data_IF_734427830148
#
_entry.id   IF_734427830148
#
_cell.length_a   1.000
_cell.length_b   1.000
_cell.length_c   1.000
_cell.angle_alpha   90.00
_cell.angle_beta   90.00
_cell.angle_gamma   90.00
#
_symmetry.space_group_name_H-M   'P 1'
#
loop_
_entity.id
_entity.type
_entity.pdbx_description
1 polymer ?
#
# COMPACT_ATOMS: atom_id res chain seq x y z
N UNK A 1 67.74 -14.37 -26.36
CA UNK A 1 67.40 -15.13 -26.75
C UNK A 1 66.38 -15.82 -26.20
N UNK A 2 65.43 -16.19 -26.03
CA UNK A 2 64.06 -15.23 -26.21
C UNK A 2 63.29 -16.39 -25.25
N UNK A 3 61.60 -15.57 -24.66
CA UNK A 3 60.88 -15.67 -24.01
C UNK A 3 59.99 -17.06 -24.37
N UNK A 4 59.78 -18.45 -23.80
CA UNK A 4 59.12 -19.05 -24.14
C UNK A 4 57.66 -18.38 -24.05
N UNK A 5 56.46 -17.67 -24.46
CA UNK A 5 55.42 -17.27 -24.68
C UNK A 5 54.53 -18.79 -24.67
N UNK A 6 53.73 -18.69 -23.32
CA UNK A 6 53.06 -19.09 -23.47
C UNK A 6 51.14 -19.35 -23.67
N UNK A 7 51.03 -19.93 -24.82
CA UNK A 7 49.64 -19.65 -26.10
C UNK A 7 48.52 -20.22 -25.38
N UNK A 8 47.75 -19.28 -25.51
CA UNK A 8 46.12 -19.46 -24.76
C UNK A 8 45.68 -20.11 -25.77
N UNK A 9 44.83 -21.50 -25.63
CA UNK A 9 44.53 -21.86 -26.28
C UNK A 9 43.41 -21.39 -26.79
N UNK A 10 43.16 -21.29 -27.75
CA UNK A 10 41.97 -20.63 -28.77
C UNK A 10 40.41 -21.36 -28.12
N UNK A 11 40.16 -20.61 -27.25
CA UNK A 11 38.07 -21.25 -26.69
C UNK A 11 37.59 -21.30 -28.34
N UNK A 12 36.82 -22.58 -28.51
CA UNK A 12 36.50 -22.78 -29.90
C UNK A 12 35.27 -21.65 -29.62
N UNK A 13 34.83 -20.87 -31.49
CA UNK A 13 34.09 -19.91 -31.22
C UNK A 13 32.33 -20.67 -30.76
N UNK A 14 32.05 -22.07 -30.66
CA UNK A 14 30.78 -22.26 -30.09
C UNK A 14 30.85 -22.55 -28.44
N UNK A 15 31.99 -22.41 -27.68
CA UNK A 15 32.44 -22.16 -26.30
C UNK A 15 31.62 -20.87 -26.07
N UNK A 16 32.26 -19.70 -26.54
CA UNK A 16 32.18 -18.49 -26.47
C UNK A 16 30.78 -18.06 -26.73
N UNK A 17 30.14 -18.66 -27.25
CA UNK A 17 29.14 -18.39 -28.02
C UNK A 17 27.94 -18.86 -26.55
N UNK A 18 27.94 -20.04 -26.18
CA UNK A 18 27.26 -20.70 -25.16
C UNK A 18 27.22 -19.87 -23.94
N UNK A 19 28.96 -19.54 -23.47
CA UNK A 19 28.70 -18.51 -22.11
C UNK A 19 28.40 -17.17 -22.45
N UNK A 20 28.04 -16.61 -23.64
CA UNK A 20 27.45 -15.04 -23.73
C UNK A 20 25.99 -15.49 -23.68
N UNK A 21 25.40 -16.17 -24.54
CA UNK A 21 23.88 -16.62 -23.93
C UNK A 21 23.66 -16.87 -22.78
N UNK A 22 24.20 -17.49 -21.80
CA UNK A 22 24.14 -17.29 -20.56
C UNK A 22 24.28 -16.64 -19.44
N UNK A 23 25.09 -15.47 -20.15
CA UNK A 23 25.21 -14.53 -19.19
C UNK A 23 24.07 -13.57 -19.79
N UNK A 24 23.43 -13.39 -20.84
CA UNK A 24 22.48 -12.60 -21.39
C UNK A 24 21.21 -13.07 -20.52
N UNK A 25 21.14 -14.63 -20.33
CA UNK A 25 19.82 -15.19 -19.51
C UNK A 25 19.92 -14.92 -17.94
N UNK A 26 20.95 -14.59 -17.01
CA UNK A 26 21.29 -14.58 -16.02
C UNK A 26 21.21 -12.64 -15.93
N UNK A 27 21.12 -11.58 -16.56
CA UNK A 27 20.95 -10.67 -16.53
C UNK A 27 19.44 -9.90 -16.65
N UNK A 28 18.75 -11.02 -16.99
CA UNK A 28 17.33 -10.62 -16.99
C UNK A 28 16.11 -10.83 -16.20
N UNK A 29 17.14 -11.33 -14.89
CA UNK A 29 15.95 -12.46 -14.17
C UNK A 29 16.02 -11.61 -13.13
N UNK A 30 16.27 -10.34 -12.79
CA UNK A 30 16.23 -10.19 -11.31
C UNK A 30 15.67 -8.26 -10.83
N UNK A 31 15.55 -7.69 -11.90
CA UNK A 31 15.49 -6.21 -11.49
C UNK A 31 13.68 -5.56 -11.96
N UNK A 32 12.78 -5.99 -11.49
CA UNK A 32 11.61 -5.64 -11.79
C UNK A 32 10.07 -5.95 -11.02
N UNK A 33 10.23 -7.48 -10.57
CA UNK A 33 9.25 -7.91 -9.30
C UNK A 33 9.33 -7.26 -7.70
N UNK A 34 8.36 -6.09 -7.94
CA UNK A 34 8.06 -5.44 -6.65
C UNK A 34 6.81 -6.11 -6.52
N UNK A 35 6.63 -7.52 -5.38
CA UNK A 35 5.65 -8.25 -5.38
C UNK A 35 6.06 -7.81 -3.64
N UNK A 36 5.17 -7.25 -3.04
CA UNK A 36 3.36 -6.67 -3.49
C UNK A 36 3.47 -5.95 -4.78
N UNK A 37 2.52 -6.27 -5.49
CA UNK A 37 2.06 -5.00 -6.59
C UNK A 37 1.41 -3.73 -6.35
N UNK A 38 2.33 -2.58 -6.67
CA UNK A 38 1.55 -1.03 -6.29
C UNK A 38 2.35 -0.73 -7.63
N UNK A 39 1.62 -0.41 -8.57
CA UNK A 39 1.28 -0.09 -10.00
C UNK A 39 1.56 1.99 -10.43
N UNK A 40 1.00 2.33 -8.55
CA UNK A 40 0.89 3.80 -8.76
C UNK A 40 2.30 4.22 -8.12
N UNK A 41 2.55 3.32 -7.47
CA UNK A 41 3.68 3.84 -6.27
C UNK A 41 3.19 4.33 -5.42
N UNK A 42 1.93 3.98 -4.73
CA UNK A 42 1.13 4.52 -3.79
C UNK A 42 2.15 4.43 -2.24
N UNK A 43 2.54 3.22 -2.00
CA UNK A 43 3.81 3.43 -0.73
C UNK A 43 5.37 4.24 -0.95
N UNK A 44 5.44 4.10 -2.21
CA UNK A 44 6.52 4.90 -2.53
C UNK A 44 6.18 6.52 -2.75
N UNK A 45 5.29 7.17 -2.62
CA UNK A 45 4.87 8.56 -2.63
C UNK A 45 4.53 9.01 -1.25
N UNK A 46 4.05 8.05 -0.52
CA UNK A 46 3.57 8.17 0.77
C UNK A 46 5.14 8.27 2.02
N UNK A 47 6.03 7.30 1.81
CA UNK A 47 7.24 7.38 2.92
C UNK A 47 7.97 8.71 2.76
N UNK A 48 8.01 9.20 3.47
CA UNK A 48 8.36 10.79 3.71
C UNK A 48 7.81 11.76 2.88
N UNK A 49 6.61 11.90 2.37
CA UNK A 49 5.69 12.79 1.77
C UNK A 49 4.64 12.73 2.43
N UNK A 50 3.31 12.77 1.56
CA UNK A 50 1.44 13.24 1.99
C UNK A 50 0.83 11.97 1.80
N UNK A 51 0.38 11.60 2.93
CA UNK A 51 -1.12 10.74 2.95
C UNK A 51 -2.29 11.25 2.79
N UNK A 52 -3.05 11.07 1.68
CA UNK A 52 -4.25 11.99 1.31
C UNK A 52 -5.38 10.94 1.75
N UNK A 53 -5.86 11.53 2.61
CA UNK A 53 -7.10 10.51 3.77
C UNK A 53 -8.47 10.97 3.79
N UNK A 54 -9.11 10.10 3.00
CA UNK A 54 -10.44 10.63 2.71
C UNK A 54 -11.41 10.66 4.02
N UNK A 55 -12.31 11.23 4.17
CA UNK A 55 -12.82 11.25 5.77
C UNK A 55 -14.32 11.42 5.43
N UNK A 56 -15.08 10.64 6.40
CA UNK A 56 -16.38 10.89 6.64
C UNK A 56 -16.77 10.74 8.09
N UNK A 57 -17.93 11.18 8.25
CA UNK A 57 -18.07 11.96 9.52
C UNK A 57 -19.02 10.57 10.23
N UNK A 58 -18.44 9.79 10.83
CA UNK A 58 -19.19 8.45 11.82
C UNK A 58 -18.76 8.39 12.77
N UNK A 59 -19.18 8.99 14.55
CA UNK A 59 -18.85 8.84 15.50
C UNK A 59 -18.73 7.32 16.15
N UNK A 60 -17.84 6.16 16.40
CA UNK A 60 -17.35 7.23 17.20
C UNK A 60 -15.26 7.22 16.37
N UNK A 61 -15.94 6.35 15.31
CA UNK A 61 -14.63 5.92 14.46
C UNK A 61 -13.62 7.41 13.65
N UNK A 62 -14.72 8.37 13.10
CA UNK A 62 -14.26 9.35 12.59
C UNK A 62 -15.93 10.15 13.23
N UNK A 63 -14.87 11.59 13.57
CA UNK A 63 -15.69 12.88 13.81
C UNK A 63 -15.23 13.93 12.96
N UNK A 64 -15.55 14.63 12.24
CA UNK A 64 -15.12 16.06 11.30
C UNK A 64 -15.89 17.04 11.74
N UNK A 65 -15.32 18.38 12.34
CA UNK A 65 -16.30 19.25 12.49
C UNK A 65 -15.56 20.46 11.16
N UNK A 66 -16.37 21.49 10.57
CA UNK A 66 -15.56 22.57 10.01
C UNK A 66 -14.45 23.05 10.69
N UNK A 67 -13.04 23.40 10.30
CA UNK A 67 -11.99 24.44 10.40
C UNK A 67 -11.50 23.48 12.23
N UNK A 68 -11.75 22.12 12.12
CA UNK A 68 -10.91 21.64 13.75
C UNK A 68 -10.55 20.28 12.84
N UNK A 69 -9.35 19.80 13.57
CA UNK A 69 -8.77 18.99 13.26
C UNK A 69 -9.78 17.44 13.46
N UNK A 70 -9.98 16.29 12.46
CA UNK A 70 -10.68 15.30 12.69
C UNK A 70 -10.10 14.73 14.07
N UNK A 71 -10.69 14.10 14.59
CA UNK A 71 -10.95 13.26 15.77
C UNK A 71 -11.41 11.55 15.44
N UNK A 72 -11.07 10.16 16.72
CA UNK A 72 -11.44 9.81 16.63
C UNK A 72 -11.07 7.87 16.41
N UNK A 73 -11.36 6.60 16.97
CA UNK A 73 -10.19 5.91 16.62
C UNK A 73 -9.52 5.11 15.28
N UNK A 74 -10.30 5.55 14.11
CA UNK A 74 -9.71 5.44 12.91
C UNK A 74 -8.52 6.40 12.49
N UNK A 75 -8.95 7.89 13.10
CA UNK A 75 -7.95 8.77 12.86
C UNK A 75 -6.16 8.55 13.95
N UNK A 76 -6.84 8.27 15.08
CA UNK A 76 -5.33 7.86 15.72
C UNK A 76 -4.57 7.08 15.14
N UNK A 77 -5.08 6.20 14.90
CA UNK A 77 -4.88 4.97 13.62
C UNK A 77 -4.16 5.73 12.44
N UNK A 78 -4.47 6.43 11.80
CA UNK A 78 -4.02 7.04 10.53
C UNK A 78 -2.88 7.79 10.79
N UNK A 79 -3.03 8.61 12.03
CA UNK A 79 -2.00 9.62 12.52
C UNK A 79 -0.58 8.28 12.51
N UNK A 80 -1.22 7.36 13.41
CA UNK A 80 0.32 6.67 13.92
C UNK A 80 0.84 5.79 12.35
N UNK A 81 -0.02 5.76 11.84
CA UNK A 81 0.30 5.00 10.65
C UNK A 81 1.40 6.13 9.51
N UNK A 82 0.82 7.66 9.33
CA UNK A 82 1.78 8.37 9.25
C UNK A 82 3.20 8.49 9.75
N UNK A 83 2.92 8.41 11.04
CA UNK A 83 4.25 8.74 11.85
C UNK A 83 5.22 7.66 11.23
N UNK A 84 4.89 6.50 11.25
CA UNK A 84 5.75 5.31 10.86
C UNK A 84 6.39 5.48 9.35
N UNK A 85 5.68 5.72 8.37
CA UNK A 85 5.72 6.24 7.18
C UNK A 85 6.74 7.82 7.13
N UNK A 86 6.90 9.00 7.90
CA UNK A 86 7.85 9.37 7.92
C UNK A 86 6.86 10.58 7.35
N UNK A 87 5.11 10.62 6.98
CA UNK A 87 4.58 11.47 6.69
C UNK A 87 3.19 12.13 6.82
N UNK A 88 3.08 13.50 6.13
CA UNK A 88 2.12 14.29 6.83
C UNK A 88 0.77 13.91 6.22
N UNK A 89 -0.33 13.87 7.15
CA UNK A 89 -1.58 13.85 6.60
C UNK A 89 -2.39 14.68 6.27
N UNK A 90 -3.00 14.71 5.35
CA UNK A 90 -4.10 15.63 4.47
C UNK A 90 -5.21 15.01 4.48
N UNK A 91 -6.48 15.43 5.08
CA UNK A 91 -7.68 15.31 5.06
C UNK A 91 -8.71 16.14 4.02
N UNK A 92 -9.68 15.10 3.51
CA UNK A 92 -10.21 15.55 2.56
C UNK A 92 -11.78 14.83 3.58
N UNK A 93 -12.82 16.04 3.59
CA UNK A 93 -13.58 15.52 3.87
C UNK A 93 -14.97 15.28 2.59
N UNK A 94 -15.15 14.18 2.98
CA UNK A 94 -16.59 13.55 1.59
C UNK A 94 -17.56 12.73 1.92
N UNK A 95 -18.45 12.34 0.90
CA UNK A 95 -19.22 11.17 1.76
C UNK A 95 -18.81 9.63 1.34
N UNK A 96 -19.08 8.92 1.64
CA UNK A 96 -18.31 7.38 1.68
C UNK A 96 -18.47 6.88 0.11
N UNK A 97 -19.11 7.22 -0.78
CA UNK A 97 -19.17 7.22 -1.89
C UNK A 97 -18.35 8.21 -2.69
N UNK A 98 -17.93 9.19 -2.57
CA UNK A 98 -17.06 10.53 -2.68
C UNK A 98 -15.61 9.87 -2.38
N UNK A 99 -15.73 9.04 -1.59
CA UNK A 99 -13.94 8.71 -0.79
C UNK A 99 -13.80 7.19 -1.47
N UNK A 100 -14.79 6.85 -2.43
CA UNK A 100 -14.60 5.70 -3.34
C UNK A 100 -14.12 6.07 -4.29
N UNK A 101 -14.63 7.05 -4.97
CA UNK A 101 -14.32 7.57 -6.19
C UNK A 101 -13.01 8.35 -6.24
N UNK A 102 -12.54 9.15 -5.17
CA UNK A 102 -11.12 9.67 -4.93
C UNK A 102 -10.16 8.33 -4.74
N UNK A 103 -10.55 7.60 -4.48
CA UNK A 103 -9.41 6.09 -4.68
C UNK A 103 -9.49 5.78 -6.14
N UNK A 104 -10.33 5.46 -6.45
CA UNK A 104 -10.41 5.23 -8.12
C UNK A 104 -10.17 6.10 -8.83
N UNK A 105 -10.11 7.41 -8.62
CA UNK A 105 -9.40 8.65 -9.47
C UNK A 105 -8.06 8.59 -9.18
N UNK A 106 -7.41 7.66 -8.15
CA UNK A 106 -6.13 8.22 -7.84
C UNK A 106 -5.80 9.45 -6.91
N UNK A 107 -6.97 10.14 -6.47
CA UNK A 107 -7.50 11.80 -5.55
C UNK A 107 -6.78 10.95 -4.26
N UNK A 108 -6.92 10.11 -3.33
CA UNK A 108 -7.01 9.63 -2.02
C UNK A 108 -6.45 8.41 -2.10
N UNK A 109 -5.20 8.02 -0.63
CA UNK A 109 -4.41 7.58 -0.81
C UNK A 109 -5.35 6.40 0.24
N UNK A 110 -6.38 6.48 1.02
CA UNK A 110 -6.78 6.04 2.05
C UNK A 110 -8.01 6.29 2.45
N UNK A 111 -8.84 5.72 2.50
CA UNK A 111 -10.35 6.28 2.99
C UNK A 111 -10.64 5.70 4.50
N UNK A 112 -11.09 6.49 5.11
CA UNK A 112 -11.51 6.01 6.85
C UNK A 112 -13.34 6.45 6.86
N UNK A 113 -13.99 5.97 7.44
CA UNK A 113 -15.29 6.31 7.60
C UNK A 113 -15.82 5.02 8.57
N UNK A 114 -15.17 4.66 9.51
CA UNK A 114 -15.99 2.96 10.16
C UNK A 114 -16.42 2.61 9.09
N UNK A 115 -15.93 2.00 7.86
CA UNK A 115 -16.39 0.76 6.42
C UNK A 115 -16.46 -0.26 7.43
N UNK A 116 -17.51 -1.17 6.85
CA UNK A 116 -17.64 -2.68 7.46
C UNK A 116 -17.28 -3.39 6.03
N UNK A 117 -16.39 -4.62 6.90
CA UNK A 117 -16.34 -5.86 5.51
C UNK A 117 -17.53 -6.10 4.64
N UNK A 118 -18.79 -6.04 5.36
CA UNK A 118 -19.94 -6.14 4.48
C UNK A 118 -20.71 -4.89 3.89
N UNK A 119 -20.00 -4.28 3.86
CA UNK A 119 -20.33 -2.71 2.74
C UNK A 119 -20.41 -3.11 1.22
N UNK A 120 -20.91 -2.51 0.48
CA UNK A 120 -21.02 -2.53 -0.70
C UNK A 120 -19.62 -2.19 -1.25
N UNK A 121 -18.88 -1.18 -0.71
CA UNK A 121 -17.88 -0.40 -1.13
C UNK A 121 -16.06 -1.28 -1.01
N UNK A 122 -16.42 -2.45 -0.49
CA UNK A 122 -15.64 -3.40 -0.18
C UNK A 122 -15.03 -4.33 -1.84
N UNK A 123 -16.31 -3.86 -2.25
CA UNK A 123 -15.76 -4.41 -3.81
C UNK A 123 -15.08 -3.67 -4.97
N UNK A 124 -15.46 -2.31 -4.70
CA UNK A 124 -15.36 -1.17 -5.76
C UNK A 124 -13.33 -0.67 -5.02
N UNK A 125 -13.00 -1.36 -4.19
CA UNK A 125 -11.96 -0.57 -3.10
C UNK A 125 -10.99 -1.61 -3.09
N UNK A 126 -9.65 -1.19 -3.19
CA UNK A 126 -8.89 -2.41 -1.85
C UNK A 126 -9.06 -1.95 -0.47
N UNK A 127 -9.50 -3.21 0.02
CA UNK A 127 -9.73 -3.52 1.73
C UNK A 127 -8.73 -4.12 2.46
N UNK A 128 -8.46 -3.56 3.57
CA UNK A 128 -7.84 -4.02 4.64
C UNK A 128 -9.10 -5.60 5.25
N UNK A 129 -7.28 -6.27 5.59
CA UNK A 129 -8.24 -7.25 6.95
C UNK A 129 -9.00 -6.56 7.99
N UNK A 130 -10.49 -7.08 8.75
CA UNK A 130 -10.45 -6.57 10.12
C UNK A 130 -9.68 -6.04 10.90
N UNK A 131 -9.63 -4.62 11.35
CA UNK A 131 -8.63 -4.35 12.11
C UNK A 131 -9.55 -4.03 13.84
N UNK A 132 -10.47 -3.94 13.65
CA UNK A 132 -11.68 -3.98 14.75
C UNK A 132 -12.93 -4.19 14.60
N UNK A 133 -13.62 -5.08 15.86
CA UNK A 133 -14.25 -6.00 15.91
C UNK A 133 -15.30 -4.70 16.72
N UNK A 134 -16.22 -4.49 16.48
CA UNK A 134 -17.73 -3.39 17.56
C UNK A 134 -18.88 -4.27 17.16
N UNK A 135 -19.94 -3.87 18.16
CA UNK A 135 -21.61 -4.51 18.47
C UNK A 135 -22.57 -3.26 17.62
N UNK A 136 -22.89 -4.14 16.83
CA UNK A 136 -23.93 -3.32 16.07
C UNK A 136 -25.04 -2.97 17.39
N UNK A 137 -26.57 -1.95 16.62
CA UNK A 137 -27.36 -1.83 17.37
C UNK A 137 -28.15 -2.63 17.76
N UNK A 138 -28.15 -3.99 16.75
CA UNK A 138 -28.50 -5.01 17.06
C UNK A 138 -28.17 -6.32 17.82
N UNK A 139 -27.11 -5.99 18.14
CA UNK A 139 -26.11 -6.99 19.14
C UNK A 139 -25.64 -7.76 18.33
N UNK A 140 -25.18 -7.51 17.27
CA UNK A 140 -24.39 -8.40 15.87
C UNK A 140 -22.85 -7.94 16.16
N UNK A 141 -22.04 -8.94 15.80
CA UNK A 141 -20.93 -8.29 15.46
C UNK A 141 -20.87 -7.31 13.86
N UNK A 142 -19.60 -6.75 14.18
CA UNK A 142 -19.53 -5.74 13.27
C UNK A 142 -18.07 -5.31 13.04
N UNK A 143 -17.41 -5.73 11.79
CA UNK A 143 -16.45 -5.65 11.79
C UNK A 143 -15.65 -5.11 10.56
N UNK A 144 -14.76 -3.63 11.28
CA UNK A 144 -14.38 -2.47 10.50
C UNK A 144 -13.46 -2.99 9.50
N UNK A 145 -12.55 -2.51 8.52
CA UNK A 145 -11.86 -1.87 7.33
C UNK A 145 -11.71 -0.63 7.05
N UNK A 146 -10.40 -0.46 6.71
CA UNK A 146 -10.42 0.47 5.69
C UNK A 146 -9.85 0.27 4.18
N UNK A 147 -10.32 1.44 3.19
CA UNK A 147 -10.25 1.36 1.99
C UNK A 147 -8.87 2.38 1.44
N UNK A 148 -8.57 1.30 0.51
CA UNK A 148 -7.33 1.94 -0.34
C UNK A 148 -7.62 1.85 -2.08
N UNK A 149 -6.61 2.54 -2.52
CA UNK A 149 -6.56 2.61 -4.14
C UNK A 149 -6.89 0.78 -4.56
N UNK A 150 -7.67 0.36 -5.48
CA UNK A 150 -7.12 -1.35 -6.12
C UNK A 150 -6.26 -1.26 -7.08
N UNK A 151 -5.39 -2.13 -6.57
CA UNK A 151 -3.92 -3.15 -6.89
C UNK A 151 -2.72 -2.49 -6.48
N UNK A 152 -2.84 -0.87 -5.12
CA UNK A 152 -1.79 -0.75 -4.67
C UNK A 152 -1.80 -1.57 -3.37
N UNK A 153 -1.47 -2.97 -3.45
CA UNK A 153 -1.47 -3.90 -2.37
C UNK A 153 -0.08 -3.82 -1.61
N UNK A 154 0.82 -2.96 -2.50
CA UNK A 154 2.39 -2.79 -0.59
C UNK A 154 1.98 -2.21 -0.11
N UNK A 155 1.11 -0.98 -0.18
CA UNK A 155 0.88 -0.24 0.38
C UNK A 155 -0.11 -0.61 1.08
N UNK A 156 -1.50 -1.62 0.64
CA UNK A 156 -2.21 -2.02 1.69
C UNK A 156 -1.66 -3.16 2.86
N UNK A 157 -0.58 -3.73 1.89
CA UNK A 157 0.42 -4.52 3.06
C UNK A 157 0.49 -3.96 4.31
N UNK A 158 1.68 -2.95 3.92
CA UNK A 158 2.39 -2.15 5.00
C UNK A 158 1.11 -1.60 5.64
N UNK A 159 -0.04 -0.75 5.48
CA UNK A 159 -1.41 -0.66 5.93
C UNK A 159 -1.66 -1.24 7.40
N UNK A 160 -1.64 -2.91 6.71
CA UNK A 160 -2.39 -4.18 7.92
C UNK A 160 -0.80 -4.06 8.18
N UNK A 161 0.17 -4.61 8.28
CA UNK A 161 0.80 -4.67 9.10
C UNK A 161 0.77 -3.79 10.04
N UNK A 162 1.08 -2.58 9.80
CA UNK A 162 1.03 -1.43 11.42
C UNK A 162 -0.41 -1.47 12.09
N UNK A 163 -1.72 -2.07 11.13
CA UNK A 163 -2.88 -1.94 11.65
C UNK A 163 -2.89 -3.15 12.61
N UNK A 164 -2.36 -4.17 12.44
CA UNK A 164 -2.03 -5.86 13.01
C UNK A 164 -1.36 -5.49 14.27
N UNK A 165 -0.42 -4.92 14.92
CA UNK A 165 0.59 -4.15 15.81
C UNK A 165 0.13 -3.43 16.27
N UNK A 166 -1.06 -2.23 16.18
CA UNK A 166 -1.69 -1.12 16.81
C UNK A 166 -2.40 -1.97 17.32
N UNK A 167 -3.06 -2.83 16.64
CA UNK A 167 -4.50 -3.37 17.55
C UNK A 167 -4.07 -4.60 18.33
N UNK A 168 -3.16 -5.50 18.90
CA UNK A 168 -2.28 -5.84 19.60
C UNK A 168 -2.02 -5.60 20.87
#
# INVERSE_FOLDING_TARGET
MALRVWGARKAGRPVLAVLASVLVAVTISGCGMRIPSDPDGTLDRVRGGELRVGISHNPPFTSTSAGTEPTGVEVELVEGFAEEMDASVTWVAGSEAALVQGLEDGNLDLAIAGFRDDSPFVDEAGSTRPFLETEDAAGGKASHVMLTPMGENAFLVELETYLAEAAS
#
